data_IF_161023831410
#
_entry.id   IF_161023831410
#
_cell.length_a   1.000
_cell.length_b   1.000
_cell.length_c   1.000
_cell.angle_alpha   90.00
_cell.angle_beta   90.00
_cell.angle_gamma   90.00
#
_symmetry.space_group_name_H-M   'P 1'
#
loop_
_entity.id
_entity.type
_entity.pdbx_description
1 polymer ?
#
# COMPACT_ATOMS: atom_id res chain seq x y z
N UNK A 1 5.51 -16.73 2.83
CA UNK A 1 5.07 -17.66 2.67
C UNK A 1 5.06 -18.13 1.22
N UNK A 2 5.70 -17.28 0.30
CA UNK A 2 6.07 -17.41 -0.91
C UNK A 2 7.32 -18.39 -1.07
N UNK A 3 8.52 -17.38 -0.18
CA UNK A 3 9.72 -18.28 -0.16
C UNK A 3 9.44 -19.91 0.27
N UNK A 4 8.25 -20.20 1.26
CA UNK A 4 8.10 -21.31 1.60
C UNK A 4 7.20 -22.20 0.30
N UNK A 5 6.47 -22.03 -0.10
CA UNK A 5 6.10 -22.58 -1.47
C UNK A 5 7.40 -23.08 -2.73
N UNK A 6 8.21 -22.19 -2.88
CA UNK A 6 9.59 -21.96 -3.84
C UNK A 6 10.40 -23.06 -3.14
N UNK A 7 10.82 -23.09 -1.65
CA UNK A 7 11.49 -24.36 -1.40
C UNK A 7 10.96 -25.46 -0.59
N UNK A 8 9.69 -25.23 -0.43
CA UNK A 8 9.09 -26.91 -0.83
C UNK A 8 8.75 -27.55 -1.85
N UNK A 9 8.32 -26.57 -3.03
CA UNK A 9 8.52 -26.94 -3.90
C UNK A 9 6.79 -27.12 -4.74
N UNK A 10 6.18 -26.71 -3.81
CA UNK A 10 4.51 -26.52 -3.70
C UNK A 10 3.95 -26.29 -5.08
N UNK A 11 3.48 -27.08 -6.16
CA UNK A 11 2.64 -26.78 -6.82
C UNK A 11 1.25 -26.05 -6.72
N UNK A 12 1.14 -25.49 -7.86
CA UNK A 12 -0.41 -23.96 -7.73
C UNK A 12 -1.18 -24.60 -7.10
N UNK A 13 -1.67 -25.63 -7.51
CA UNK A 13 -2.80 -26.01 -6.91
C UNK A 13 -2.83 -26.32 -5.23
N UNK A 14 -2.03 -26.96 -5.18
CA UNK A 14 -2.03 -27.30 -3.42
C UNK A 14 -1.29 -25.86 -2.62
N UNK A 15 -1.12 -24.97 -3.05
CA UNK A 15 -0.78 -23.38 -2.82
C UNK A 15 -1.80 -22.61 -1.26
N UNK A 16 -3.37 -22.96 -1.98
CA UNK A 16 -4.10 -22.19 -1.46
C UNK A 16 -4.58 -23.50 0.05
N UNK A 17 -4.18 -24.34 0.28
CA UNK A 17 -4.55 -25.75 0.73
C UNK A 17 -3.30 -25.54 2.09
N UNK A 18 -2.36 -25.42 1.33
CA UNK A 18 -1.13 -25.08 2.73
C UNK A 18 -1.36 -23.75 3.36
N UNK A 19 -1.13 -22.42 2.69
CA UNK A 19 -1.57 -21.45 3.38
C UNK A 19 -2.41 -21.66 4.62
N UNK A 20 -3.76 -22.31 3.67
CA UNK A 20 -5.21 -21.77 4.84
C UNK A 20 -4.39 -22.96 5.95
N UNK A 21 -4.33 -23.82 5.68
CA UNK A 21 -3.61 -25.16 7.07
C UNK A 21 -2.73 -23.99 8.26
N UNK A 22 -1.87 -22.85 7.79
CA UNK A 22 -1.41 -21.99 8.66
C UNK A 22 -1.91 -21.24 9.39
N UNK A 23 -3.00 -20.97 8.90
CA UNK A 23 -3.98 -20.18 9.67
C UNK A 23 -4.13 -20.10 11.00
N UNK A 24 -4.75 -19.46 11.73
CA UNK A 24 -5.09 -19.23 13.36
C UNK A 24 -6.33 -18.10 13.59
N UNK A 25 -7.15 -18.42 14.62
CA UNK A 25 -7.74 -17.84 14.96
C UNK A 25 -8.65 -16.99 14.33
N UNK A 26 -8.95 -15.25 14.27
CA UNK A 26 -9.75 -14.52 13.24
C UNK A 26 -9.92 -15.10 12.21
N UNK A 27 -8.52 -15.19 11.90
CA UNK A 27 -8.48 -15.95 10.18
C UNK A 27 -8.81 -16.89 9.46
N UNK A 28 -8.40 -18.07 10.16
CA UNK A 28 -9.07 -19.31 10.40
C UNK A 28 -10.52 -19.58 9.97
N UNK A 29 -11.21 -18.59 11.25
CA UNK A 29 -13.26 -18.50 11.40
C UNK A 29 -13.55 -17.26 9.72
N UNK A 30 -12.47 -16.94 9.51
CA UNK A 30 -12.62 -16.00 8.36
C UNK A 30 -13.18 -17.04 7.44
N UNK A 31 -11.82 -18.06 7.26
CA UNK A 31 -11.64 -19.00 6.03
C UNK A 31 -12.84 -19.73 5.87
N UNK A 32 -13.45 -20.29 7.63
CA UNK A 32 -14.50 -21.05 7.31
C UNK A 32 -15.26 -20.82 6.95
N UNK A 33 -15.79 -19.04 7.19
CA UNK A 33 -16.93 -18.49 6.75
C UNK A 33 -16.95 -18.06 4.96
N UNK A 34 -15.70 -18.17 4.57
CA UNK A 34 -15.48 -18.25 3.05
C UNK A 34 -15.94 -19.15 2.36
N UNK A 35 -15.29 -20.80 3.15
CA UNK A 35 -15.44 -22.16 2.39
C UNK A 35 -17.29 -22.51 2.51
N UNK A 36 -17.81 -21.72 3.83
CA UNK A 36 -18.98 -22.00 3.82
C UNK A 36 -20.22 -21.14 2.72
N UNK A 37 -19.19 -19.81 2.34
CA UNK A 37 -19.95 -19.20 1.24
C UNK A 37 -20.06 -19.37 -0.17
N UNK A 38 -18.91 -20.39 -0.66
CA UNK A 38 -18.41 -20.27 -1.78
C UNK A 38 -18.76 -21.71 -2.29
N UNK A 39 -18.60 -22.47 -0.84
CA UNK A 39 -18.27 -23.95 -1.20
C UNK A 39 -17.12 -24.36 -1.00
N UNK A 40 -16.43 -25.68 -0.56
CA UNK A 40 -15.04 -26.11 -0.66
C UNK A 40 -14.55 -25.77 -2.27
N UNK A 41 -15.58 -26.80 -3.17
CA UNK A 41 -14.39 -26.69 -4.56
C UNK A 41 -14.30 -25.57 -4.95
N UNK A 42 -14.72 -24.53 -5.11
CA UNK A 42 -14.68 -23.06 -5.47
C UNK A 42 -13.42 -22.36 -4.95
N UNK A 43 -13.85 -23.02 -3.27
CA UNK A 43 -12.75 -22.38 -2.32
C UNK A 43 -11.73 -22.70 -2.59
N UNK A 44 -11.27 -23.80 -2.98
CA UNK A 44 -9.71 -24.55 -3.15
C UNK A 44 -9.47 -24.30 -4.81
N UNK A 45 -10.34 -24.11 -5.80
CA UNK A 45 -9.79 -23.95 -6.93
C UNK A 45 -9.35 -22.51 -7.17
N UNK A 46 -9.70 -21.72 -6.28
CA UNK A 46 -9.17 -20.13 -6.28
C UNK A 46 -7.57 -20.12 -6.29
N UNK A 47 -7.04 -19.18 -6.95
CA UNK A 47 -5.33 -19.09 -7.01
C UNK A 47 -4.65 -18.39 -5.53
N UNK A 48 -3.67 -18.66 -5.54
CA UNK A 48 -3.06 -17.91 -4.04
C UNK A 48 -2.75 -16.38 -4.71
N UNK A 49 -2.66 -15.71 -5.56
CA UNK A 49 -3.16 -14.46 -5.84
C UNK A 49 -4.24 -14.03 -5.36
N UNK A 50 -5.52 -14.46 -5.53
CA UNK A 50 -6.75 -14.14 -5.19
C UNK A 50 -7.02 -14.01 -3.68
N UNK A 51 -6.28 -15.16 -2.86
CA UNK A 51 -6.36 -15.60 -1.72
C UNK A 51 -5.83 -14.64 -0.94
N UNK A 52 -4.52 -14.05 -1.43
CA UNK A 52 -3.54 -13.03 -1.03
C UNK A 52 -4.33 -11.55 -0.60
N UNK A 53 -5.03 -11.40 -2.13
CA UNK A 53 -5.82 -10.50 -2.02
C UNK A 53 -6.66 -10.31 -1.08
N UNK A 54 -7.72 -11.08 -1.22
CA UNK A 54 -8.49 -11.05 -0.24
C UNK A 54 -8.49 -11.27 1.56
N UNK A 55 -7.20 -11.68 1.81
CA UNK A 55 -6.78 -11.68 3.27
C UNK A 55 -5.85 -9.82 3.32
N UNK A 56 -5.39 -9.41 2.81
CA UNK A 56 -5.12 -7.81 2.52
C UNK A 56 -6.04 -7.07 2.49
N UNK A 57 -7.01 -6.78 1.48
CA UNK A 57 -8.29 -6.40 2.20
C UNK A 57 -8.97 -6.09 3.35
N UNK A 58 -8.88 -7.52 3.74
CA UNK A 58 -9.89 -7.68 4.89
C UNK A 58 -8.78 -7.33 6.54
N UNK A 59 -7.50 -7.62 6.25
CA UNK A 59 -6.90 -7.35 7.44
C UNK A 59 -5.64 -6.21 7.56
N UNK A 60 -5.46 -5.56 6.13
CA UNK A 60 -5.02 -4.57 5.89
C UNK A 60 -5.30 -3.13 4.91
N UNK A 61 -6.62 -2.95 5.71
CA UNK A 61 -7.46 -2.17 4.99
C UNK A 61 -6.45 -0.50 4.40
N UNK A 62 -5.25 0.19 5.15
CA UNK A 62 -4.27 0.90 4.52
C UNK A 62 -3.10 0.44 4.20
N UNK A 63 -3.54 0.78 2.60
CA UNK A 63 -2.56 0.41 1.82
C UNK A 63 -0.63 0.85 2.08
N UNK A 64 -0.92 1.49 3.29
CA UNK A 64 0.81 2.24 3.58
C UNK A 64 1.28 1.68 4.91
N UNK A 65 0.38 0.35 5.44
CA UNK A 65 0.59 -0.95 6.16
C UNK A 65 1.90 -2.21 5.42
N UNK A 66 0.89 -2.66 4.56
CA UNK A 66 1.51 -3.67 3.77
C UNK A 66 2.40 -3.50 2.50
N UNK A 67 2.87 -2.30 2.51
CA UNK A 67 4.05 -2.86 1.25
C UNK A 67 4.53 -4.18 1.44
N UNK A 68 5.29 -4.49 2.94
CA UNK A 68 5.90 -5.45 3.36
C UNK A 68 5.58 -6.89 2.69
N UNK A 69 4.67 -6.92 2.49
CA UNK A 69 3.51 -8.22 2.37
C UNK A 69 3.25 -8.42 0.31
N UNK A 70 3.53 -7.54 -0.38
CA UNK A 70 3.20 -7.26 -1.61
C UNK A 70 4.86 -7.13 -2.13
N UNK A 71 4.93 -7.78 -3.26
CA UNK A 71 6.13 -9.31 -3.72
C UNK A 71 6.38 -8.15 -5.18
N UNK A 72 5.10 -7.48 -5.72
CA UNK A 72 5.30 -7.03 -6.86
C UNK A 72 5.38 -5.14 -6.65
N UNK A 73 6.78 -5.00 -7.03
CA UNK A 73 7.21 -3.66 -6.86
C UNK A 73 6.18 -1.96 -7.50
N UNK A 74 5.35 -2.53 -8.92
CA UNK A 74 4.93 -1.47 -9.33
C UNK A 74 3.05 -1.83 -8.99
N UNK A 75 3.03 -3.19 -8.00
CA UNK A 75 1.82 -2.64 -7.32
C UNK A 75 1.89 -2.03 -6.16
N UNK A 76 3.28 -2.36 -5.19
CA UNK A 76 3.42 -1.80 -3.97
C UNK A 76 2.96 0.51 -4.53
N UNK A 77 3.82 0.64 -5.72
CA UNK A 77 4.03 1.96 -6.21
C UNK A 77 2.51 2.67 -6.60
N UNK A 78 1.44 1.28 -6.75
CA UNK A 78 0.72 1.83 -7.68
C UNK A 78 -0.61 2.15 -5.88
N UNK A 79 -0.20 0.98 -4.97
CA UNK A 79 -1.02 1.04 -3.79
C UNK A 79 -0.30 2.65 -3.02
N UNK A 80 0.47 2.69 -2.64
CA UNK A 80 1.17 4.01 -2.30
C UNK A 80 0.63 4.91 -2.95
N UNK A 81 0.84 5.27 -3.94
CA UNK A 81 0.16 6.04 -5.06
C UNK A 81 -1.62 6.65 -4.71
N UNK A 82 -2.31 5.42 -4.44
CA UNK A 82 -3.54 5.58 -4.73
C UNK A 82 -4.04 6.11 -3.06
N UNK A 83 -2.84 5.82 -2.04
CA UNK A 83 -3.24 6.55 -0.45
C UNK A 83 -2.38 7.71 -0.35
N UNK A 84 -2.04 8.62 -1.22
CA UNK A 84 -1.49 10.06 -1.00
C UNK A 84 -2.72 10.64 -1.47
N UNK A 85 -2.55 12.02 -0.42
CA UNK A 85 -3.61 13.42 -1.18
C UNK A 85 -3.17 13.61 -2.30
N UNK A 86 -4.25 13.91 -3.32
CA UNK A 86 -4.90 14.45 -4.70
C UNK A 86 -3.91 15.09 -4.73
N UNK A 87 -3.50 16.04 -4.05
CA UNK A 87 -2.08 16.89 -4.56
C UNK A 87 -1.22 16.83 -4.52
N UNK A 88 -0.84 15.60 -4.14
CA UNK A 88 0.56 15.18 -4.54
C UNK A 88 1.06 13.82 -5.47
N UNK A 89 -0.34 13.32 -5.26
CA UNK A 89 -0.72 12.13 -6.09
C UNK A 89 -0.35 12.58 -8.11
N UNK A 90 -0.68 13.66 -8.25
CA UNK A 90 -0.40 13.84 -9.64
C UNK A 90 1.68 14.24 -9.90
N UNK A 91 1.96 14.99 -9.16
CA UNK A 91 3.58 15.16 -8.78
C UNK A 91 4.12 13.65 -8.95
N UNK A 92 3.82 12.59 -8.44
CA UNK A 92 4.32 11.51 -8.00
C UNK A 92 4.52 10.46 -9.18
N UNK A 93 2.97 10.30 -9.49
CA UNK A 93 2.80 9.75 -10.86
C UNK A 93 3.62 10.23 -12.13
N UNK A 94 3.49 11.96 -12.44
CA UNK A 94 4.10 12.41 -13.41
C UNK A 94 5.71 11.95 -13.20
N UNK A 95 6.49 11.44 -12.01
CA UNK A 95 7.74 11.49 -11.76
C UNK A 95 8.18 9.76 -12.13
N UNK A 96 6.87 9.10 -13.09
CA UNK A 96 7.04 7.31 -13.01
C UNK A 96 8.05 7.31 -12.04
N UNK A 97 7.78 6.69 -11.14
CA UNK A 97 8.60 6.17 -9.76
C UNK A 97 8.60 4.87 -9.85
N UNK A 98 9.20 4.10 -10.40
CA UNK A 98 9.64 2.47 -10.49
C UNK A 98 9.73 1.88 -9.44
N UNK A 99 10.27 2.38 -7.75
CA UNK A 99 10.45 1.73 -6.78
C UNK A 99 9.11 2.32 -5.55
N UNK A 100 9.27 2.10 -4.49
CA UNK A 100 8.22 2.55 -2.96
C UNK A 100 9.13 3.42 -2.53
N UNK A 101 10.11 2.67 -2.54
CA UNK A 101 11.13 3.93 -2.30
C UNK A 101 11.22 5.18 -2.64
N UNK A 102 11.16 5.46 -4.04
CA UNK A 102 11.46 6.66 -4.89
C UNK A 102 10.05 7.22 -4.32
N UNK A 103 8.85 6.40 -4.73
CA UNK A 103 7.89 7.45 -4.32
C UNK A 103 7.77 7.86 -2.77
N UNK A 104 8.10 7.31 -2.00
CA UNK A 104 8.33 7.86 -0.45
C UNK A 104 9.27 8.82 -0.51
N UNK A 105 10.46 9.06 -1.24
CA UNK A 105 11.11 10.27 -1.00
C UNK A 105 10.82 11.81 -1.91
N UNK A 106 10.18 10.74 -2.99
CA UNK A 106 9.53 12.20 -3.78
C UNK A 106 8.32 12.91 -3.13
N UNK A 107 7.14 12.12 -2.12
CA UNK A 107 6.22 12.15 -1.79
C UNK A 107 6.55 13.21 -0.62
N UNK A 108 7.76 12.84 0.04
CA UNK A 108 8.36 13.62 1.62
C UNK A 108 9.20 15.02 0.97
N UNK A 109 9.72 14.89 -0.40
CA UNK A 109 10.37 16.33 -1.02
C UNK A 109 9.49 17.22 -1.14
N UNK A 110 8.15 16.99 -1.83
CA UNK A 110 7.26 17.59 -1.94
C UNK A 110 6.51 18.56 -1.16
N UNK A 111 6.46 17.54 0.08
CA UNK A 111 5.65 18.27 1.17
C UNK A 111 6.53 19.13 1.82
N UNK A 112 8.23 18.87 2.09
CA UNK A 112 8.77 19.74 2.60
C UNK A 112 8.96 21.17 1.59
N UNK A 113 8.84 20.84 0.54
CA UNK A 113 9.22 22.01 -0.20
C UNK A 113 7.63 22.68 -0.52
N UNK A 114 6.92 22.34 -0.15
CA UNK A 114 5.20 23.28 -0.10
C UNK A 114 5.60 23.68 1.58
N UNK A 115 6.17 23.35 2.57
CA UNK A 115 5.86 23.74 3.22
C UNK A 115 7.19 25.15 3.64
N UNK A 116 8.03 24.76 2.86
CA UNK A 116 9.16 25.90 2.83
C UNK A 116 8.72 26.78 1.71
N UNK A 117 7.78 26.83 0.87
CA UNK A 117 7.04 27.27 -0.07
C UNK A 117 5.87 28.33 1.18
N UNK A 118 5.27 27.73 2.27
CA UNK A 118 4.64 28.69 2.80
C UNK A 118 5.02 29.39 4.04
N UNK A 119 5.99 28.82 4.67
CA UNK A 119 7.04 29.74 5.21
C UNK A 119 7.60 30.90 4.80
N UNK A 120 8.05 31.09 3.27
CA UNK A 120 8.55 31.92 2.52
C UNK A 120 7.66 33.02 2.61
N UNK A 121 6.65 33.00 1.88
CA UNK A 121 5.13 33.41 1.90
C UNK A 121 5.17 34.73 3.24
N UNK A 122 4.77 33.75 4.15
CA UNK A 122 4.92 34.25 5.51
C UNK A 122 5.96 35.16 6.18
N UNK A 123 7.04 35.04 5.64
CA UNK A 123 7.98 35.69 6.05
C UNK A 123 8.20 37.19 4.92
N UNK A 124 8.03 36.86 4.09
CA UNK A 124 7.65 38.10 2.61
C UNK A 124 6.45 38.79 3.29
N UNK A 125 5.14 38.48 3.68
CA UNK A 125 4.06 39.27 3.96
C UNK A 125 3.88 40.30 5.47
N UNK A 126 5.05 39.48 6.29
CA UNK A 126 5.51 40.19 7.26
C UNK A 126 6.19 41.61 7.77
N UNK A 127 7.05 41.05 6.29
CA UNK A 127 8.21 42.42 5.70
C UNK A 127 7.75 43.32 5.04
N UNK A 128 6.04 43.22 4.36
CA UNK A 128 5.60 43.94 3.40
C UNK A 128 4.65 44.88 5.04
N UNK A 129 4.29 43.97 5.80
CA UNK A 129 3.42 44.94 6.56
C UNK A 129 3.92 45.70 7.61
N UNK A 130 5.24 45.49 7.58
CA UNK A 130 6.27 46.13 8.77
C UNK A 130 6.42 47.42 8.00
N UNK A 131 7.20 47.00 6.38
CA UNK A 131 7.84 48.39 5.84
C UNK A 131 6.16 49.61 5.50
N UNK A 132 4.86 49.26 5.33
CA UNK A 132 3.95 50.03 5.32
C UNK A 132 3.43 50.59 6.59
N UNK A 133 4.01 50.39 8.09
CA UNK A 133 3.48 50.77 8.88
C UNK A 133 4.80 52.18 9.63
N UNK A 134 6.02 51.78 9.08
CA UNK A 134 6.97 53.37 9.21
C UNK A 134 7.02 53.91 8.06
N UNK A 135 6.19 53.93 7.01
CA UNK A 135 6.31 55.60 6.03
C UNK A 135 4.51 56.30 6.61
#
# INVERSE_FOLDING_TARGET
>A
MESVFHISGCVIENQVKFATCTMLDAALIWWNGHLRTLGHDAAYAMTWKTLKKKMTNKYCPRALICTKFVSDEKEKVDKYIGGLLDNIYENVISARSKTLDEAIELANDLMDQKLRTYAKRQTESKRKFNNNNQA
#
